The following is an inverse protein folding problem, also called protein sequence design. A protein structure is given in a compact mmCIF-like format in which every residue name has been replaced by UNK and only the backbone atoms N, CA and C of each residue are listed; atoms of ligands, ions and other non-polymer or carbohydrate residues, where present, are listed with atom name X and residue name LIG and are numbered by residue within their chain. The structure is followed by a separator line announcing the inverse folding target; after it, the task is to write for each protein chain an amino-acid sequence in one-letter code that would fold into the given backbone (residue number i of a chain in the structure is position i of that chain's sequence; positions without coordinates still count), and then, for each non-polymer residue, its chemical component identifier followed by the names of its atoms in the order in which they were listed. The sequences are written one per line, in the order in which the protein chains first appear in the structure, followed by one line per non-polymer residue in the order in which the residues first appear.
data_IF_297522025851
#
_entry.id   IF_297522025851
#
_cell.length_a   1.000
_cell.length_b   1.000
_cell.length_c   1.000
_cell.angle_alpha   90.00
_cell.angle_beta   90.00
_cell.angle_gamma   90.00
#
_symmetry.space_group_name_H-M   'P 1'
#
loop_
_entity.id
_entity.type
_entity.pdbx_description
1 polymer ?
#
# COMPACT_ATOMS: atom_id res chain seq x y z
N UNK A 1 32.26 -24.80 -6.95
CA UNK A 1 31.91 -25.08 -6.32
C UNK A 1 31.53 -25.18 -6.89
N UNK A 2 31.43 -24.18 -7.11
CA UNK A 2 31.33 -24.28 -6.93
C UNK A 2 30.72 -24.47 -6.85
N UNK A 3 30.47 -23.47 -6.81
CA UNK A 3 30.32 -23.42 -7.03
C UNK A 3 29.84 -23.67 -6.50
N UNK A 4 29.99 -23.02 -6.03
CA UNK A 4 29.37 -23.16 -5.52
C UNK A 4 29.62 -22.53 -5.48
N UNK A 5 30.02 -22.60 -5.56
CA UNK A 5 30.33 -22.43 -5.31
C UNK A 5 30.49 -22.00 -5.48
N UNK A 6 30.65 -21.55 -5.13
CA UNK A 6 30.16 -21.47 -5.10
C UNK A 6 29.76 -21.23 -5.35
N UNK A 7 29.89 -21.45 -4.75
CA UNK A 7 29.38 -20.68 -4.73
C UNK A 7 28.99 -21.32 -4.69
N UNK A 8 29.60 -20.50 -4.54
CA UNK A 8 29.06 -20.82 -3.86
C UNK A 8 29.09 -20.20 -3.98
N UNK A 9 29.67 -19.85 -3.72
CA UNK A 9 29.82 -19.66 -4.07
C UNK A 9 29.16 -19.06 -4.13
N UNK A 10 29.71 -18.90 -3.70
CA UNK A 10 29.29 -17.78 -3.90
C UNK A 10 27.75 -18.18 -4.56
N UNK A 11 26.92 -18.56 -4.98
CA UNK A 11 25.92 -17.88 -5.62
C UNK A 11 25.29 -17.73 -5.60
N UNK A 12 25.13 -18.12 -4.40
CA UNK A 12 23.91 -17.68 -3.47
C UNK A 12 23.84 -16.31 -3.30
N UNK A 13 24.57 -15.39 -3.74
CA UNK A 13 24.52 -14.05 -3.28
C UNK A 13 23.39 -13.64 -4.96
N UNK A 14 23.06 -13.94 -5.95
CA UNK A 14 22.39 -13.77 -7.05
C UNK A 14 20.80 -13.71 -6.38
N UNK A 15 20.75 -14.84 -5.77
CA UNK A 15 19.40 -14.58 -5.55
C UNK A 15 18.90 -13.79 -4.59
N UNK A 16 19.65 -13.25 -3.41
CA UNK A 16 19.44 -12.78 -2.42
C UNK A 16 18.95 -11.44 -2.97
N UNK A 17 19.09 -11.06 -4.05
CA UNK A 17 19.32 -9.78 -4.76
C UNK A 17 17.36 -9.48 -4.16
N UNK A 18 16.48 -10.49 -5.12
CA UNK A 18 14.95 -10.19 -5.64
C UNK A 18 14.61 -10.62 -4.10
N UNK A 19 15.42 -11.37 -3.23
CA UNK A 19 14.72 -11.26 -1.59
C UNK A 19 14.91 -10.19 -1.14
N UNK A 20 15.95 -9.55 -0.81
CA UNK A 20 16.35 -8.71 -0.24
C UNK A 20 15.78 -7.48 -0.59
N UNK A 21 15.44 -7.00 -1.38
CA UNK A 21 14.76 -5.93 -2.29
C UNK A 21 13.00 -5.65 -1.49
N UNK A 22 13.04 -7.12 -1.01
CA UNK A 22 11.70 -7.42 -0.50
C UNK A 22 11.43 -7.01 1.10
N UNK A 23 12.60 -7.45 1.63
CA UNK A 23 13.06 -7.57 3.01
C UNK A 23 14.08 -5.95 3.45
N UNK A 24 13.55 -5.15 4.47
CA UNK A 24 14.40 -3.94 4.72
C UNK A 24 13.96 -2.74 3.82
N UNK A 25 12.72 -2.92 3.13
CA UNK A 25 12.38 -1.38 2.77
C UNK A 25 11.74 -0.76 3.61
N UNK A 26 12.25 0.36 3.30
CA UNK A 26 12.23 1.88 4.71
C UNK A 26 10.94 2.58 4.35
N UNK A 27 9.76 2.89 4.62
CA UNK A 27 8.47 3.40 4.05
C UNK A 27 9.35 5.41 4.15
N UNK A 28 8.97 5.62 3.40
CA UNK A 28 9.95 7.32 3.50
C UNK A 28 8.75 8.57 3.04
N UNK A 29 7.76 8.17 2.67
CA UNK A 29 6.58 8.99 2.95
C UNK A 29 5.07 8.62 2.61
N UNK A 30 4.26 9.17 3.22
CA UNK A 30 2.79 8.31 2.98
C UNK A 30 1.59 9.73 2.28
N UNK A 31 0.99 9.35 1.62
CA UNK A 31 -0.27 10.80 0.82
C UNK A 31 -1.63 9.91 1.03
N UNK A 32 -2.23 10.81 1.32
CA UNK A 32 -3.94 10.66 1.17
C UNK A 32 -4.43 11.95 0.36
N UNK A 33 -4.99 11.37 -0.86
CA UNK A 33 -5.80 12.67 -1.82
C UNK A 33 -7.12 12.14 -1.71
N UNK A 34 -7.54 12.96 -1.38
CA UNK A 34 -9.12 12.55 -1.28
C UNK A 34 -9.95 13.63 -1.69
N UNK A 35 -10.82 12.76 -3.15
CA UNK A 35 -11.22 13.15 -3.96
C UNK A 35 -12.98 12.54 -4.08
N UNK A 36 -14.15 13.35 -5.04
CA UNK A 36 -15.49 12.70 -5.21
C UNK A 36 -15.19 11.37 -6.27
N UNK A 37 -14.25 11.05 -7.08
CA UNK A 37 -14.00 10.40 -8.01
C UNK A 37 -13.47 9.27 -7.59
N UNK A 38 -12.60 9.55 -6.72
CA UNK A 38 -11.75 8.30 -5.57
C UNK A 38 -10.80 9.00 -4.97
N UNK A 39 -10.22 8.03 -3.96
CA UNK A 39 -9.55 8.53 -2.77
C UNK A 39 -8.33 7.77 -3.23
N UNK A 40 -6.76 8.11 -3.16
CA UNK A 40 -5.74 7.61 -3.13
C UNK A 40 -5.08 7.38 -2.19
N UNK A 41 -4.39 6.61 -1.76
CA UNK A 41 -3.41 6.31 -0.67
C UNK A 41 -2.19 6.21 -1.65
N UNK A 42 -1.19 6.94 -0.89
CA UNK A 42 0.42 6.66 -1.71
C UNK A 42 1.22 6.21 -0.74
N UNK A 43 2.06 4.95 -0.82
CA UNK A 43 3.11 4.98 -0.09
C UNK A 43 4.46 4.87 -0.55
N UNK A 44 5.57 5.82 0.01
CA UNK A 44 6.39 5.50 -0.76
C UNK A 44 7.65 4.94 -0.27
N UNK A 45 8.56 4.02 -0.82
CA UNK A 45 9.82 3.48 -0.13
C UNK A 45 10.93 3.44 -1.09
N UNK A 46 11.57 2.76 -0.04
CA UNK A 46 13.23 2.98 -0.91
C UNK A 46 13.21 1.88 -1.40
N UNK A 47 12.35 0.64 -1.37
CA UNK A 47 12.59 -0.29 -2.01
C UNK A 47 10.92 -0.64 -2.69
N UNK A 48 11.31 -1.71 -3.86
CA UNK A 48 9.32 -2.08 -4.03
C UNK A 48 9.08 -3.02 -3.10
N UNK A 49 7.52 -2.58 -2.82
CA UNK A 49 6.82 -3.74 -1.68
C UNK A 49 5.89 -4.34 -2.57
N UNK A 50 5.88 -5.80 -1.84
CA UNK A 50 5.12 -6.71 -2.51
C UNK A 50 3.85 -6.41 -1.01
N UNK A 51 2.58 -6.42 -1.86
CA UNK A 51 1.61 -6.42 -0.88
C UNK A 51 0.49 -7.38 -1.45
N UNK A 52 -0.52 -7.69 -0.89
CA UNK A 52 -1.50 -8.63 -1.21
C UNK A 52 -2.64 -8.41 0.16
N UNK A 53 -3.86 -7.94 -0.73
CA UNK A 53 -5.36 -7.07 -0.54
C UNK A 53 -6.37 -8.49 -0.23
N UNK A 54 -7.05 -7.62 0.56
CA UNK A 54 -8.43 -8.81 1.02
C UNK A 54 -9.42 -7.87 0.90
N UNK A 55 -10.53 -7.80 0.18
CA UNK A 55 -11.65 -6.33 0.20
C UNK A 55 -12.31 -7.95 0.98
N UNK A 56 -13.14 -7.09 2.34
CA UNK A 56 -13.67 -7.73 2.93
C UNK A 56 -15.58 -6.38 3.13
N UNK A 57 -16.88 -7.09 2.92
CA UNK A 57 -17.86 -6.36 3.08
C UNK A 57 -18.43 -6.52 4.08
N UNK A 58 -19.21 -5.46 4.21
CA UNK A 58 -20.52 -5.48 5.50
C UNK A 58 -19.24 -5.45 6.83
N UNK A 59 -18.83 -4.24 7.27
CA UNK A 59 -18.71 -3.00 6.87
C UNK A 59 -17.67 -3.27 5.93
N UNK A 60 -17.40 -2.34 4.62
CA UNK A 60 -16.76 -2.85 3.43
C UNK A 60 -15.25 -2.06 4.21
N UNK A 61 -14.18 -3.02 4.11
CA UNK A 61 -12.97 -1.83 3.79
C UNK A 61 -11.87 -3.10 3.34
N UNK A 62 -10.82 -2.97 3.32
CA UNK A 62 -9.43 -3.20 2.58
C UNK A 62 -8.46 -3.73 3.92
N UNK A 63 -8.19 -5.05 3.41
CA UNK A 63 -7.13 -5.47 4.50
C UNK A 63 -5.81 -5.54 3.21
N UNK A 64 -4.56 -4.31 3.72
CA UNK A 64 -3.72 -4.89 2.65
C UNK A 64 -2.48 -5.50 3.74
N UNK A 65 -1.78 -6.37 3.52
CA UNK A 65 -0.66 -7.07 4.58
C UNK A 65 0.93 -6.70 3.14
N UNK A 66 1.34 -5.79 3.67
CA UNK A 66 2.92 -5.45 3.35
C UNK A 66 3.81 -5.94 3.36
N UNK A 67 4.74 -6.99 2.86
CA UNK A 67 5.57 -7.91 3.22
C UNK A 67 6.97 -7.08 3.91
N UNK A 68 8.17 -7.65 4.19
CA UNK A 68 9.91 -7.49 4.31
C UNK A 68 9.99 -5.79 4.88
N UNK A 69 8.15 -5.18 5.59
CA UNK A 69 8.78 -4.22 6.26
C UNK A 69 8.39 -3.78 7.71
N UNK A 70 8.85 -3.69 8.49
CA UNK A 70 8.55 -3.33 9.78
C UNK A 70 7.41 -1.58 10.06
N UNK A 71 6.85 -1.72 11.01
CA UNK A 71 5.95 -0.33 10.93
C UNK A 71 7.01 0.53 11.58
N UNK A 72 7.25 1.76 11.04
CA UNK A 72 7.66 2.74 11.48
C UNK A 72 6.67 4.26 11.34
N UNK A 73 7.39 5.25 11.97
CA UNK A 73 6.35 6.17 12.38
C UNK A 73 5.89 6.89 11.11
N UNK A 74 6.50 6.82 10.15
CA UNK A 74 6.04 7.21 8.68
C UNK A 74 4.71 6.77 8.16
N UNK A 75 4.58 5.35 8.69
CA UNK A 75 3.56 4.53 7.94
C UNK A 75 2.64 4.86 9.07
N UNK A 76 2.67 5.04 10.37
CA UNK A 76 1.54 5.14 10.96
C UNK A 76 0.93 7.21 10.74
N UNK A 77 1.79 7.54 9.99
CA UNK A 77 1.54 9.09 9.99
C UNK A 77 0.06 8.78 9.14
N UNK A 78 -0.45 7.81 8.05
CA UNK A 78 -0.98 7.79 7.40
C UNK A 78 -2.40 7.66 8.11
N UNK A 79 -2.26 6.88 9.94
CA UNK A 79 -3.65 7.24 10.21
C UNK A 79 -4.35 8.37 10.79
N UNK A 80 -3.27 9.37 10.82
CA UNK A 80 -3.81 10.55 11.22
C UNK A 80 -4.07 11.41 9.81
N UNK A 81 -4.16 11.04 8.51
CA UNK A 81 -3.76 12.16 7.39
C UNK A 81 -5.36 11.93 6.95
N UNK A 82 -6.48 10.58 7.51
CA UNK A 82 -7.65 10.66 6.87
C UNK A 82 -8.81 11.42 8.19
N UNK A 83 -8.89 12.54 6.75
CA UNK A 83 -10.19 13.52 7.06
C UNK A 83 -11.26 13.20 7.28
N UNK A 84 -12.55 14.08 7.87
CA UNK A 84 -13.86 13.27 8.16
C UNK A 84 -15.00 13.70 7.04
N UNK A 85 -13.95 14.42 5.67
CA UNK A 85 -14.29 14.92 4.63
C UNK A 85 -14.37 13.92 3.85
N UNK A 86 -13.30 12.95 3.91
CA UNK A 86 -12.63 12.26 2.53
C UNK A 86 -14.55 11.60 2.30
N UNK A 87 -14.59 11.36 1.11
CA UNK A 87 -15.80 10.83 0.61
C UNK A 87 -15.86 9.54 0.74
N UNK A 88 -14.57 8.70 0.02
CA UNK A 88 -14.39 7.30 0.45
C UNK A 88 -13.98 6.72 1.70
N UNK A 89 -13.24 7.22 2.39
CA UNK A 89 -12.26 6.39 2.96
C UNK A 89 -12.70 7.36 4.77
N UNK A 90 -13.49 5.65 5.24
CA UNK A 90 -13.94 6.48 6.67
C UNK A 90 -12.49 6.41 7.83
N UNK A 91 -11.27 5.39 7.76
CA UNK A 91 -10.38 5.87 8.79
C UNK A 91 -9.26 4.83 8.19
N UNK A 92 -8.37 4.40 8.46
CA UNK A 92 -6.80 3.73 8.23
C UNK A 92 -6.52 3.36 9.84
N UNK A 93 -6.55 2.07 9.49
CA UNK A 93 -5.74 1.60 11.01
C UNK A 93 -4.57 0.68 10.56
N UNK A 94 -3.42 1.01 11.58
CA UNK A 94 -2.58 0.16 10.74
C UNK A 94 -1.47 -0.95 12.35
N UNK A 95 -0.96 -1.94 11.57
CA UNK A 95 -0.23 -2.71 12.95
C UNK A 95 0.58 -3.77 12.62
N UNK A 96 1.55 -4.15 13.12
CA UNK A 96 2.61 -5.11 12.70
C UNK A 96 2.01 -6.37 13.02
N UNK A 97 1.31 -7.22 11.56
CA UNK A 97 0.41 -8.51 11.77
C UNK A 97 1.53 -9.58 12.14
N UNK A 98 2.49 -9.69 11.56
CA UNK A 98 3.88 -10.64 11.97
C UNK A 98 5.20 -10.19 11.72
N UNK A 99 5.97 -10.71 12.60
CA UNK A 99 7.60 -10.43 11.92
C UNK A 99 7.61 -9.74 10.47
N UNK A 100 7.77 -8.59 10.11
CA UNK A 100 8.06 -8.27 8.51
C UNK A 100 6.67 -8.53 7.74
N UNK A 101 6.15 -7.99 8.42
CA UNK A 101 4.38 -7.91 7.80
C UNK A 101 3.63 -7.12 8.64
N UNK A 102 3.51 -5.70 7.68
CA UNK A 102 2.71 -4.73 8.43
C UNK A 102 1.23 -4.90 8.09
N UNK A 103 0.33 -4.58 7.97
CA UNK A 103 -1.45 -4.73 7.94
C UNK A 103 -1.99 -3.42 7.75
N UNK A 104 -2.42 -2.98 6.85
CA UNK A 104 -3.00 -1.93 6.93
C UNK A 104 -4.78 -2.38 6.79
N UNK A 105 -5.67 -1.39 7.47
CA UNK A 105 -6.82 -1.84 7.03
C UNK A 105 -7.50 -0.75 6.85
N UNK A 106 -8.17 -0.37 5.10
CA UNK A 106 -8.71 0.98 5.21
C UNK A 106 -10.17 0.80 4.86
N UNK A 107 -10.48 1.55 6.53
CA UNK A 107 -12.39 1.37 6.56
C UNK A 107 -12.94 2.12 5.25
N UNK A 108 -14.05 1.59 4.48
CA UNK A 108 -14.81 2.85 4.22
C UNK A 108 -16.07 3.44 4.02
N UNK A 109 -16.36 4.41 3.22
CA UNK A 109 -17.49 4.72 3.95
C UNK A 109 -18.49 4.28 3.05
N UNK A 110 -18.13 3.69 1.72
CA UNK A 110 -19.52 3.20 0.57
C UNK A 110 -18.61 2.13 0.12
N UNK A 111 -19.12 1.06 -0.51
CA UNK A 111 -18.74 -0.42 -1.10
C UNK A 111 -17.56 0.87 -2.06
N UNK A 112 -16.71 0.02 -2.95
CA UNK A 112 -15.63 0.68 -3.20
C UNK A 112 -14.91 -0.24 -4.04
N UNK A 113 -14.26 -0.40 -5.44
CA UNK A 113 -13.66 -0.93 -6.31
C UNK A 113 -12.06 -0.58 -6.46
N UNK A 114 -11.34 -1.55 -5.36
CA UNK A 114 -9.83 -0.88 -4.88
C UNK A 114 -9.12 -1.32 -6.68
N UNK A 115 -8.16 -0.28 -6.91
CA UNK A 115 -7.35 -0.84 -7.58
C UNK A 115 -5.59 -0.29 -6.96
N UNK A 116 -4.99 -1.47 -6.31
CA UNK A 116 -4.06 -1.39 -5.63
C UNK A 116 -2.60 -1.83 -6.78
N UNK A 117 -1.72 -0.78 -7.20
CA UNK A 117 -0.25 -1.04 -8.17
C UNK A 117 0.48 -0.31 -7.34
N UNK A 118 1.89 -0.71 -7.98
CA UNK A 118 3.15 0.25 -7.65
C UNK A 118 3.74 0.42 -8.91
N UNK A 119 4.24 1.74 -8.61
CA UNK A 119 4.77 2.69 -9.77
C UNK A 119 6.50 2.58 -9.51
N UNK A 120 7.07 2.86 -10.51
CA UNK A 120 8.74 2.88 -10.43
C UNK A 120 9.10 4.11 -9.89
N UNK A 121 11.03 4.22 -9.17
CA UNK A 121 11.12 5.26 -9.37
C UNK A 121 10.80 6.19 -10.68
N UNK A 122 10.72 6.97 -10.07
CA UNK A 122 10.35 8.40 -11.30
C UNK A 122 11.16 9.66 -10.80
N UNK A 123 11.99 10.81 -11.27
CA UNK A 123 12.56 11.28 -10.44
C UNK A 123 11.62 12.45 -9.94
N UNK A 124 11.11 13.34 -8.44
CA UNK A 124 12.02 12.87 -7.38
C UNK A 124 11.59 11.95 -6.21
N UNK A 125 10.47 11.19 -7.15
CA UNK A 125 9.84 10.41 -6.38
C UNK A 125 10.50 8.52 -6.43
N UNK A 126 10.72 7.76 -5.37
CA UNK A 126 11.03 6.67 -5.14
C UNK A 126 9.82 5.59 -5.70
N UNK A 127 9.90 4.52 -5.07
CA UNK A 127 9.01 3.03 -5.59
C UNK A 127 7.81 3.80 -4.41
N UNK A 128 6.61 3.42 -5.32
CA UNK A 128 5.65 3.81 -4.52
C UNK A 128 4.29 2.66 -4.46
N UNK A 129 3.76 2.49 -3.84
CA UNK A 129 2.27 1.18 -3.80
C UNK A 129 1.54 2.52 -3.43
N UNK A 130 0.20 2.17 -4.47
CA UNK A 130 -1.12 3.33 -4.54
C UNK A 130 -2.07 2.76 -4.47
N UNK A 131 -2.76 2.78 -3.65
CA UNK A 131 -4.10 2.52 -3.47
C UNK A 131 -5.38 3.13 -3.45
N UNK A 132 -5.77 2.98 -4.87
CA UNK A 132 -6.99 3.89 -5.39
C UNK A 132 -8.44 3.33 -4.92
N UNK A 133 -9.27 3.94 -4.55
CA UNK A 133 -10.69 3.29 -4.21
C UNK A 133 -11.79 3.92 -4.52
N UNK A 134 -12.50 3.63 -5.60
CA UNK A 134 -13.30 4.14 -6.63
C UNK A 134 -14.33 4.07 -6.45
N UNK A 135 -15.62 4.50 -6.25
CA UNK A 135 -16.80 4.26 -5.50
C UNK A 135 -17.66 3.29 -6.85
N UNK A 136 -18.10 2.48 -6.01
CA UNK A 136 -18.71 1.09 -6.56
C UNK A 136 -19.54 1.77 -8.10
N UNK A 137 -20.66 2.93 -6.92
CA UNK A 137 -21.18 3.68 -7.78
C UNK A 137 -20.89 4.85 -8.70
N UNK A 138 -20.79 4.94 -10.05
CA UNK A 138 -20.16 6.22 -10.28
C UNK A 138 -21.27 7.44 -9.74
N UNK A 139 -20.70 8.85 -9.75
CA UNK A 139 -21.28 9.53 -9.44
C UNK A 139 -22.22 10.44 -10.98
N UNK A 140 -23.24 10.56 -10.88
CA UNK A 140 -24.03 10.97 -11.88
C UNK A 140 -24.54 12.32 -12.10
N UNK A 141 -24.09 12.75 -12.79
CA UNK A 141 -23.90 14.51 -12.47
C UNK A 141 -25.46 15.34 -12.91
N UNK A 142 -26.26 14.58 -13.79
CA UNK A 142 -27.70 14.63 -13.75
C UNK A 142 -28.34 14.64 -12.37
N UNK A 143 -28.16 13.18 -11.65
CA UNK A 143 -28.68 13.11 -10.43
C UNK A 143 -28.61 13.76 -9.54
N UNK A 144 -27.09 14.33 -9.28
CA UNK A 144 -26.74 15.41 -8.48
C UNK A 144 -27.16 16.89 -8.54
N UNK A 145 -27.95 17.06 -10.04
CA UNK A 145 -29.09 18.05 -10.24
C UNK A 145 -29.90 18.28 -9.89
N UNK A 146 -31.08 16.74 -9.58
CA UNK A 146 -32.11 16.71 -9.28
C UNK A 146 -32.60 17.08 -7.92
#
# INVERSE_FOLDING_TARGET
MRRRELLRRGSLVLVLGAHQIARGATILAVRLWPAPDYSRVTIESDGLLASRQTLVANPPRLAVDIEGIDLNPQLRELVAKVRPDDPNIAGIRVGQYTPGTVRLVIDLKQPALPQVFNLPPVLPYQHRLVLDFYPERAVDPLEAQI
#
